data_IF_104357108903
#
_entry.id   IF_104357108903
#
_cell.length_a   1.000
_cell.length_b   1.000
_cell.length_c   1.000
_cell.angle_alpha   90.00
_cell.angle_beta   90.00
_cell.angle_gamma   90.00
#
_symmetry.space_group_name_H-M   'P 1'
#
loop_
_entity.id
_entity.type
_entity.pdbx_description
1 polymer ?
#
# COMPACT_ATOMS: atom_id res chain seq x y z
N UNK A 1 15.02 -21.08 -10.20
CA UNK A 1 14.82 -20.83 -8.79
C UNK A 1 13.54 -19.37 -9.18
N UNK A 2 12.02 -19.76 -8.81
CA UNK A 2 11.15 -18.47 -8.77
C UNK A 2 11.97 -17.44 -8.30
N UNK A 3 11.88 -15.98 -8.69
CA UNK A 3 12.17 -15.23 -7.92
C UNK A 3 11.18 -14.30 -6.94
N UNK A 4 11.93 -14.34 -6.16
CA UNK A 4 11.44 -13.86 -4.90
C UNK A 4 10.62 -12.43 -4.92
N UNK A 5 9.00 -12.48 -4.15
CA UNK A 5 8.15 -11.67 -4.81
C UNK A 5 8.17 -10.79 -2.93
N UNK A 6 8.32 -9.61 -3.04
CA UNK A 6 8.37 -8.19 -1.56
C UNK A 6 6.79 -7.67 -2.05
N UNK A 7 5.56 -8.13 -1.35
CA UNK A 7 4.51 -7.32 -1.44
C UNK A 7 4.55 -6.32 -0.48
N UNK A 8 4.26 -5.65 -0.52
CA UNK A 8 4.65 -4.12 0.16
C UNK A 8 2.85 -3.52 0.55
N UNK A 9 2.34 -3.62 1.85
CA UNK A 9 0.86 -3.39 2.23
C UNK A 9 1.01 -1.73 2.65
N UNK A 10 0.67 -0.85 2.34
CA UNK A 10 0.68 0.43 2.82
C UNK A 10 -0.67 1.28 3.17
N UNK A 11 -1.16 1.42 4.64
CA UNK A 11 -2.44 2.25 4.96
C UNK A 11 -1.97 3.35 4.84
N UNK A 12 -3.27 4.39 3.86
CA UNK A 12 -3.25 5.46 3.50
C UNK A 12 -3.92 6.75 4.34
N UNK A 13 -3.18 6.70 5.22
CA UNK A 13 -3.53 8.09 6.52
C UNK A 13 -2.69 9.33 6.60
N UNK A 14 -2.09 10.06 4.71
CA UNK A 14 -1.38 10.58 4.67
C UNK A 14 0.19 10.11 4.24
N UNK A 15 0.77 11.08 3.14
CA UNK A 15 1.95 10.43 2.16
C UNK A 15 3.18 9.96 3.16
N UNK A 16 3.28 10.43 4.43
CA UNK A 16 4.21 9.55 5.39
C UNK A 16 4.73 8.07 5.13
N UNK A 17 3.69 7.57 5.55
CA UNK A 17 3.54 6.21 5.78
C UNK A 17 4.41 5.61 4.41
N UNK A 18 3.96 6.17 3.01
CA UNK A 18 4.03 5.82 1.47
C UNK A 18 5.42 5.64 1.29
N UNK A 19 6.01 7.07 1.67
CA UNK A 19 7.25 7.43 1.49
C UNK A 19 8.70 6.78 2.10
N UNK A 20 7.95 6.65 3.29
CA UNK A 20 9.36 5.53 4.20
C UNK A 20 9.10 4.32 3.35
N UNK A 21 7.80 3.75 3.29
CA UNK A 21 7.77 2.42 2.67
C UNK A 21 8.37 2.10 1.08
N UNK A 22 7.91 3.33 0.71
CA UNK A 22 9.07 3.50 -0.63
C UNK A 22 10.61 3.32 -0.69
N UNK A 23 11.05 4.19 0.07
CA UNK A 23 12.37 4.52 0.22
C UNK A 23 13.08 2.84 0.89
N UNK A 24 12.38 2.05 1.88
CA UNK A 24 12.79 0.95 1.77
C UNK A 24 12.61 -0.23 0.84
N UNK A 25 11.34 0.23 0.06
CA UNK A 25 11.45 -0.88 -1.16
C UNK A 25 12.39 -0.47 -2.44
N UNK A 26 12.38 0.86 -2.24
CA UNK A 26 13.35 1.13 -3.24
C UNK A 26 15.00 0.54 -3.06
N UNK A 27 15.49 0.63 -1.58
CA UNK A 27 16.30 -0.13 -0.85
C UNK A 27 16.86 -1.55 -1.40
N UNK A 28 15.46 -1.94 -1.25
CA UNK A 28 15.62 -3.35 -1.05
C UNK A 28 15.63 -4.14 -2.76
N UNK A 29 15.13 -3.40 -4.05
CA UNK A 29 15.04 -3.40 -5.42
C UNK A 29 16.40 -2.93 -5.88
N UNK A 30 17.14 -2.17 -5.07
CA UNK A 30 19.19 -2.05 -5.17
C UNK A 30 19.66 -2.94 -4.97
N UNK A 31 19.11 -3.78 -3.97
CA UNK A 31 20.24 -4.77 -3.44
C UNK A 31 20.00 -6.20 -3.85
N UNK A 32 18.97 -6.10 -4.65
CA UNK A 32 18.01 -7.44 -5.33
C UNK A 32 17.37 -6.90 -6.13
N UNK A 33 17.50 -6.74 -7.54
CA UNK A 33 16.95 -6.76 -8.82
C UNK A 33 16.27 -7.76 -9.22
N UNK A 34 16.36 -8.38 -8.67
CA UNK A 34 15.45 -9.84 -8.90
C UNK A 34 14.20 -10.21 -7.97
N UNK A 35 13.86 -9.42 -7.10
CA UNK A 35 12.80 -9.07 -6.30
C UNK A 35 11.82 -8.39 -7.25
N UNK A 36 10.80 -9.45 -7.47
CA UNK A 36 9.24 -8.58 -7.84
C UNK A 36 8.96 -8.02 -6.72
N UNK A 37 9.02 -6.66 -6.87
CA UNK A 37 8.09 -5.70 -5.77
C UNK A 37 7.05 -5.17 -6.58
N UNK A 38 5.79 -5.70 -5.60
CA UNK A 38 4.22 -5.07 -5.21
C UNK A 38 4.38 -4.02 -4.35
N UNK A 39 3.65 -3.02 -5.13
CA UNK A 39 3.33 -1.46 -4.10
C UNK A 39 1.97 -1.48 -4.01
N UNK A 40 1.09 -2.36 -2.97
CA UNK A 40 -0.41 -2.25 -2.45
C UNK A 40 -0.49 -1.28 -1.63
N UNK A 41 -1.33 -0.09 -2.27
CA UNK A 41 -1.60 1.13 -1.67
C UNK A 41 -2.37 1.67 -2.39
N UNK A 42 -3.53 2.99 -2.02
CA UNK A 42 -4.51 3.62 -2.24
C UNK A 42 -3.73 5.32 -2.86
N UNK A 43 -2.08 4.83 -2.17
CA UNK A 43 -1.39 6.51 -2.16
C UNK A 43 -1.40 6.33 -3.63
N UNK A 44 -1.20 7.54 -4.29
CA UNK A 44 -1.29 7.98 -5.82
C UNK A 44 0.23 7.65 -6.56
N UNK A 45 -0.23 6.75 -7.60
CA UNK A 45 1.37 5.93 -8.43
C UNK A 45 2.43 7.27 -8.47
N UNK A 46 2.33 8.31 -8.97
CA UNK A 46 3.14 9.81 -8.95
C UNK A 46 4.00 9.43 -7.59
N UNK A 47 3.44 9.40 -6.45
CA UNK A 47 4.18 9.48 -4.99
C UNK A 47 5.29 8.37 -4.76
N UNK A 48 4.87 7.07 -4.98
CA UNK A 48 5.75 6.12 -5.89
C UNK A 48 7.15 6.35 -6.43
N UNK A 49 6.47 6.36 -7.76
CA UNK A 49 7.73 7.17 -8.41
C UNK A 49 8.41 7.97 -8.25
N UNK A 50 8.13 9.08 -7.62
CA UNK A 50 9.40 9.94 -6.80
C UNK A 50 10.05 9.36 -6.31
N UNK A 51 9.69 7.66 -5.37
CA UNK A 51 10.69 7.21 -4.51
C UNK A 51 11.09 6.27 -4.97
N UNK A 52 11.11 5.38 -6.13
CA UNK A 52 11.30 3.86 -6.34
C UNK A 52 11.75 3.87 -8.12
N UNK A 53 12.65 4.89 -8.34
CA UNK A 53 13.71 4.56 -9.77
C UNK A 53 13.32 3.13 -10.15
N UNK A 54 12.98 2.13 -9.83
CA UNK A 54 13.24 0.55 -10.48
C UNK A 54 11.90 0.37 -11.07
N UNK A 55 11.69 -0.88 -11.58
CA UNK A 55 10.00 -1.26 -12.16
C UNK A 55 9.66 -2.00 -10.58
N UNK A 56 7.69 -1.73 -10.54
CA UNK A 56 7.64 -2.35 -9.54
C UNK A 56 6.22 -2.13 -10.16
N UNK A 57 5.01 -3.45 -9.33
CA UNK A 57 3.62 -3.51 -10.28
C UNK A 57 3.34 -3.12 -8.95
N UNK A 58 2.08 -1.99 -9.33
CA UNK A 58 1.55 -0.75 -8.65
C UNK A 58 -0.05 -1.42 -8.67
N UNK A 59 -0.85 -1.80 -6.86
CA UNK A 59 -1.53 -2.86 -6.75
C UNK A 59 -3.26 -1.48 -6.07
N UNK A 60 -3.86 -0.70 -6.64
CA UNK A 60 -4.39 0.73 -6.25
C UNK A 60 -5.37 -0.52 -5.32
N UNK A 61 -5.29 -0.67 -4.19
CA UNK A 61 -5.84 -1.24 -2.78
C UNK A 61 -6.28 -0.88 -1.89
N UNK A 62 -7.33 -0.88 -0.45
CA UNK A 62 -7.09 -0.37 0.57
C UNK A 62 -7.06 -1.74 1.33
N UNK A 63 -5.72 -2.22 2.13
CA UNK A 63 -6.13 -3.19 2.90
C UNK A 63 -6.26 -2.88 4.17
N UNK A 64 -6.00 -1.73 4.37
CA UNK A 64 -6.30 -1.18 6.04
C UNK A 64 -6.67 0.48 5.56
N UNK A 65 -7.42 1.05 6.61
CA UNK A 65 -7.31 2.75 6.56
C UNK A 65 -6.94 3.58 7.38
N UNK A 66 -6.15 3.00 8.93
CA UNK A 66 -5.83 3.16 9.68
C UNK A 66 -7.14 3.98 10.66
N UNK A 67 -6.96 5.06 10.79
CA UNK A 67 -7.85 6.42 11.66
C UNK A 67 -8.22 7.36 11.33
N UNK A 68 -9.69 7.10 10.28
CA UNK A 68 -10.00 8.94 9.60
C UNK A 68 -9.47 9.49 10.58
N UNK A 69 -9.15 10.73 10.30
CA UNK A 69 -9.04 12.15 10.95
C UNK A 69 -9.32 12.97 9.90
N UNK A 70 -10.32 14.09 10.52
CA UNK A 70 -10.81 15.21 9.80
C UNK A 70 -9.43 16.24 9.79
N UNK A 71 -8.44 16.40 10.88
CA UNK A 71 -7.36 17.39 11.27
C UNK A 71 -6.10 16.01 11.50
N UNK A 72 -5.34 16.81 12.31
CA UNK A 72 -4.30 16.26 12.79
C UNK A 72 -4.61 15.97 14.67
N UNK A 73 -5.81 15.89 14.80
CA UNK A 73 -6.16 15.60 16.21
C UNK A 73 -7.34 15.09 16.13
N UNK A 74 -8.39 15.41 15.67
CA UNK A 74 -9.61 14.78 15.90
C UNK A 74 -10.11 13.89 14.99
N UNK A 75 -10.06 12.03 15.95
CA UNK A 75 -10.49 11.35 15.00
C UNK A 75 -11.72 10.94 14.92
N UNK A 76 -12.14 10.66 13.70
CA UNK A 76 -13.64 10.24 13.16
C UNK A 76 -13.57 8.90 13.59
N UNK A 77 -14.08 8.23 14.61
CA UNK A 77 -14.25 6.68 15.15
C UNK A 77 -15.51 5.86 14.31
N UNK A 78 -16.86 6.85 14.19
CA UNK A 78 -17.87 6.03 13.63
C UNK A 78 -17.57 5.79 12.29
N UNK A 79 -16.74 6.91 11.52
CA UNK A 79 -16.36 6.38 9.82
C UNK A 79 -15.42 5.62 9.95
N UNK A 80 -14.12 5.14 10.47
CA UNK A 80 -13.52 4.40 10.70
C UNK A 80 -14.09 3.01 10.66
N UNK A 81 -15.00 3.33 11.96
CA UNK A 81 -15.39 1.44 12.16
C UNK A 81 -16.34 1.31 11.16
N UNK A 82 -17.31 2.08 10.13
CA UNK A 82 -17.60 1.25 9.50
C UNK A 82 -16.61 0.78 8.11
N UNK A 83 -15.69 2.30 7.70
CA UNK A 83 -14.80 1.32 6.86
C UNK A 83 -14.08 0.02 7.36
N UNK A 84 -13.66 -0.14 8.40
CA UNK A 84 -13.11 -1.25 8.58
C UNK A 84 -13.95 -2.54 8.50
N UNK A 85 -15.79 -2.18 9.03
CA UNK A 85 -16.42 -3.13 8.89
C UNK A 85 -16.90 -3.52 7.24
N UNK A 86 -16.36 -2.75 6.23
CA UNK A 86 -16.83 -2.92 5.24
C UNK A 86 -15.34 -3.35 4.16
N UNK A 87 -14.22 -3.68 4.47
CA UNK A 87 -13.25 -4.02 4.33
C UNK A 87 -13.10 -5.34 4.72
N UNK A 88 -13.25 -5.62 6.30
CA UNK A 88 -13.01 -6.76 6.47
C UNK A 88 -14.70 -7.81 5.75
N UNK A 89 -16.00 -7.74 5.70
CA UNK A 89 -17.23 -7.95 4.73
C UNK A 89 -16.48 -8.18 3.28
N UNK A 90 -15.29 -7.39 2.31
CA UNK A 90 -14.78 -8.13 1.18
C UNK A 90 -13.89 -8.34 1.16
N UNK A 91 -13.16 -8.98 2.33
CA UNK A 91 -11.84 -9.10 2.58
C UNK A 91 -11.62 -10.49 1.42
N UNK A 92 -12.48 -11.44 1.77
CA UNK A 92 -12.14 -12.41 0.67
C UNK A 92 -12.00 -12.43 -1.12
N UNK A 93 -12.77 -11.06 -1.20
CA UNK A 93 -13.09 -10.58 -2.51
C UNK A 93 -11.72 -9.77 -2.95
N UNK A 94 -11.13 -8.53 -1.62
CA UNK A 94 -10.25 -8.12 -2.20
C UNK A 94 -8.79 -9.24 -2.45
N UNK A 95 -8.77 -10.20 -1.66
CA UNK A 95 -7.20 -11.22 -1.64
C UNK A 95 -7.61 -11.60 -2.68
N UNK A 96 -8.78 -12.51 -3.36
CA UNK A 96 -8.79 -13.14 -4.36
C UNK A 96 -8.29 -12.63 -5.93
N UNK A 97 -8.39 -10.73 -5.75
CA UNK A 97 -8.08 -9.89 -6.30
C UNK A 97 -6.31 -9.95 -7.17
N UNK A 98 -6.08 -10.53 -7.97
CA UNK A 98 -4.69 -10.48 -8.46
C UNK A 98 -4.26 -9.26 -8.89
N UNK A 99 -3.09 -8.82 -8.13
CA UNK A 99 -2.57 -7.53 -9.04
C UNK A 99 -2.41 -7.10 -10.38
N UNK A 100 -2.60 -6.22 -11.05
CA UNK A 100 -2.68 -5.60 -12.35
C UNK A 100 -1.16 -6.30 -12.92
N UNK A 101 -1.15 -7.15 -14.10
CA UNK A 101 0.25 -7.05 -14.62
C UNK A 101 0.33 -6.31 -16.11
#
# INVERSE_FOLDING_TARGET
MSQPTLYVSITNHGFGHTTRSASVAATVKAMAPEVNLIMATTAPQWLLDEYIPSAYEYRPVALDIGVIQADSLTMDLPTTLAKLQHIKAHATKTIAQRPLS
#
